data_IF_720272546029
#
_entry.id   IF_720272546029
#
_cell.length_a   1.000
_cell.length_b   1.000
_cell.length_c   1.000
_cell.angle_alpha   90.00
_cell.angle_beta   90.00
_cell.angle_gamma   90.00
#
_symmetry.space_group_name_H-M   'P 1'
#
loop_
_entity.id
_entity.type
_entity.pdbx_description
1 polymer ?
#
# COMPACT_ATOMS: atom_id res chain seq x y z
N UNK A 1 -10.45 2.21 -3.95
CA UNK A 1 -9.11 1.71 -3.17
C UNK A 1 -7.82 2.03 -3.61
N UNK A 2 -7.26 2.48 -2.81
CA UNK A 2 -5.70 2.62 -2.99
C UNK A 2 -4.77 1.70 -2.41
N UNK A 3 -4.18 1.08 -2.97
CA UNK A 3 -2.76 -0.23 -3.01
C UNK A 3 -1.95 0.75 -2.75
N UNK A 4 -0.96 0.21 -2.13
CA UNK A 4 0.55 0.86 -1.53
C UNK A 4 1.58 -0.41 -1.38
N UNK A 5 2.90 -0.23 -1.87
CA UNK A 5 4.33 -0.75 -1.35
C UNK A 5 5.54 0.45 -1.17
N UNK A 6 5.56 0.29 0.21
CA UNK A 6 6.42 1.87 0.74
C UNK A 6 7.64 1.23 1.02
N UNK A 7 8.09 -0.19 1.08
CA UNK A 7 8.81 -0.80 2.12
C UNK A 7 8.43 -0.75 3.53
N UNK A 8 9.04 -1.52 4.66
CA UNK A 8 9.35 -1.45 5.87
C UNK A 8 9.32 -0.46 6.45
N UNK A 9 10.22 0.41 5.88
CA UNK A 9 10.61 1.79 6.30
C UNK A 9 9.40 2.77 5.56
N UNK A 10 9.27 2.84 5.16
CA UNK A 10 8.05 3.55 4.66
C UNK A 10 6.57 4.01 5.62
N UNK A 11 7.19 3.55 6.71
CA UNK A 11 5.48 3.09 7.98
C UNK A 11 6.47 4.41 9.10
N UNK A 12 7.46 4.28 8.98
CA UNK A 12 7.96 5.50 9.71
C UNK A 12 7.92 5.19 11.60
N UNK A 13 7.72 3.70 11.60
CA UNK A 13 6.82 3.11 12.64
C UNK A 13 9.15 2.71 13.74
N UNK A 14 8.96 3.27 15.01
CA UNK A 14 9.94 2.15 15.86
C UNK A 14 9.71 1.30 16.14
N UNK A 15 10.55 0.70 16.84
CA UNK A 15 10.61 -0.70 17.33
C UNK A 15 9.26 -1.16 18.27
N UNK A 16 8.46 -0.44 18.82
CA UNK A 16 7.43 -0.42 19.40
C UNK A 16 6.42 0.04 18.73
N UNK A 17 6.47 -0.23 17.51
CA UNK A 17 5.63 -0.19 16.84
C UNK A 17 4.70 1.19 16.59
N UNK A 18 4.94 2.81 16.72
CA UNK A 18 5.06 3.95 16.89
C UNK A 18 5.37 4.65 15.99
N UNK A 19 4.68 5.77 15.62
CA UNK A 19 5.22 6.61 14.79
C UNK A 19 7.01 7.55 15.55
N UNK A 20 7.87 7.27 14.97
CA UNK A 20 9.13 8.28 14.98
C UNK A 20 9.05 9.28 14.26
N UNK A 21 8.68 10.32 15.25
CA UNK A 21 8.32 12.11 15.10
C UNK A 21 9.35 12.43 15.01
N UNK A 22 10.92 11.72 15.24
CA UNK A 22 12.36 12.18 14.93
C UNK A 22 12.76 12.22 13.35
N UNK A 23 12.31 11.35 12.59
CA UNK A 23 12.34 11.44 11.62
C UNK A 23 12.24 12.65 10.99
N UNK A 24 12.77 13.58 9.87
CA UNK A 24 12.79 14.79 9.50
C UNK A 24 11.43 14.59 8.32
N UNK A 25 11.13 13.73 7.71
CA UNK A 25 10.12 13.30 6.62
C UNK A 25 8.77 13.62 7.54
N UNK A 26 8.62 13.03 8.40
CA UNK A 26 7.61 13.15 9.24
C UNK A 26 7.62 14.04 10.22
N UNK A 27 8.95 14.86 10.54
CA UNK A 27 8.44 16.18 11.35
C UNK A 27 7.81 17.04 10.66
N UNK A 28 8.38 16.86 9.29
CA UNK A 28 8.10 18.24 8.25
C UNK A 28 6.14 17.82 8.36
N UNK A 29 5.66 16.75 8.02
CA UNK A 29 4.07 16.01 8.13
C UNK A 29 3.26 16.52 9.33
N UNK A 30 4.03 16.58 10.41
CA UNK A 30 3.15 17.06 11.02
C UNK A 30 2.98 18.46 11.32
N UNK A 31 4.28 19.08 10.38
CA UNK A 31 4.17 20.69 10.51
C UNK A 31 3.32 21.18 8.99
N UNK A 32 2.42 19.74 8.49
CA UNK A 32 1.58 20.48 7.22
C UNK A 32 2.28 19.80 5.77
N UNK A 33 3.51 19.37 5.98
CA UNK A 33 3.68 18.89 4.63
C UNK A 33 2.95 17.83 4.27
N UNK A 34 3.44 17.10 3.04
CA UNK A 34 2.91 15.51 2.49
C UNK A 34 3.95 15.13 1.85
N UNK A 35 4.96 14.64 2.52
CA UNK A 35 6.11 13.65 2.34
C UNK A 35 6.00 12.38 2.24
N UNK A 36 5.13 11.85 3.57
CA UNK A 36 5.31 10.41 3.85
C UNK A 36 3.95 9.78 3.42
N UNK A 37 3.48 8.56 3.29
CA UNK A 37 2.42 8.06 3.24
C UNK A 37 1.30 8.52 4.12
N UNK A 38 2.05 8.84 5.99
CA UNK A 38 0.81 9.48 6.13
C UNK A 38 0.03 10.78 5.96
N UNK A 39 0.62 11.82 5.57
CA UNK A 39 1.01 12.95 5.11
C UNK A 39 -0.13 13.02 3.74
N UNK A 40 0.46 12.21 2.63
CA UNK A 40 -0.62 12.29 1.42
C UNK A 40 -2.07 11.46 1.96
N UNK A 41 -2.00 10.04 2.34
CA UNK A 41 -3.38 10.00 2.71
C UNK A 41 -4.11 10.96 3.71
N UNK A 42 -3.79 11.45 4.72
CA UNK A 42 -4.38 12.59 5.62
C UNK A 42 -5.16 13.24 4.84
N UNK A 43 -4.45 14.30 3.44
CA UNK A 43 -4.54 15.28 2.62
C UNK A 43 -5.85 14.73 1.83
N UNK A 44 -5.53 13.27 1.60
CA UNK A 44 -6.85 12.65 0.07
C UNK A 44 -8.16 12.31 1.50
N UNK A 45 -8.12 11.51 2.67
CA UNK A 45 -8.82 11.53 3.73
C UNK A 45 -9.93 12.98 3.91
N UNK A 46 -9.04 13.86 3.73
CA UNK A 46 -10.11 15.60 4.25
C UNK A 46 -10.47 15.95 2.80
N UNK A 47 -9.95 15.62 1.55
CA UNK A 47 -10.39 16.08 0.45
C UNK A 47 -11.63 15.06 0.21
N UNK A 48 -11.49 13.40 0.26
CA UNK A 48 -12.74 12.95 0.10
C UNK A 48 -14.01 12.94 0.81
N UNK A 49 -13.44 13.31 2.77
CA UNK A 49 -14.53 13.81 3.66
C UNK A 49 -15.35 15.21 2.78
N UNK A 50 -14.73 16.36 2.79
CA UNK A 50 -15.38 17.52 2.03
C UNK A 50 -16.06 17.42 0.66
N UNK A 51 -15.73 16.65 -0.48
CA UNK A 51 -16.26 16.15 -1.56
C UNK A 51 -17.42 15.20 -1.40
N UNK A 52 -17.77 14.46 -0.16
CA UNK A 52 -18.56 13.53 0.49
C UNK A 52 -18.18 12.08 -0.80
N UNK A 53 -16.71 12.01 -0.87
CA UNK A 53 -16.64 10.83 -2.58
C UNK A 53 -16.15 9.40 -1.77
N UNK A 54 -17.78 8.96 -1.14
CA UNK A 54 -17.74 7.78 -0.81
C UNK A 54 -16.54 6.82 -0.04
N UNK A 55 -16.86 5.97 0.69
CA UNK A 55 -15.92 4.81 1.00
C UNK A 55 -14.44 4.57 0.68
N UNK A 56 -13.73 4.23 1.32
CA UNK A 56 -12.22 3.39 0.78
C UNK A 56 -11.89 2.47 1.35
N UNK A 57 -11.15 1.56 1.00
CA UNK A 57 -10.01 0.64 0.76
C UNK A 57 -8.34 0.86 0.61
N UNK A 58 -7.75 1.32 1.80
CA UNK A 58 -6.24 1.32 1.79
C UNK A 58 -5.55 -0.24 1.82
N UNK A 59 -5.00 -0.30 0.81
CA UNK A 59 -4.69 -2.31 0.43
C UNK A 59 -3.07 -2.38 1.03
N UNK A 60 -2.34 -2.32 2.20
CA UNK A 60 -1.48 -2.61 1.99
C UNK A 60 -0.52 -3.85 1.29
N UNK A 61 0.57 -3.76 0.64
CA UNK A 61 0.70 -4.63 -0.43
C UNK A 61 2.76 -5.10 0.00
N UNK A 62 3.13 -4.49 1.09
CA UNK A 62 4.38 -4.65 1.65
C UNK A 62 4.62 -5.99 2.50
N UNK A 63 5.52 -6.68 2.46
CA UNK A 63 5.89 -7.85 3.03
C UNK A 63 6.34 -7.63 5.12
N UNK A 64 5.00 -6.88 5.61
CA UNK A 64 4.55 -6.63 6.83
C UNK A 64 4.15 -7.26 7.58
N UNK A 65 4.37 -7.90 8.44
CA UNK A 65 3.24 -8.65 9.60
C UNK A 65 2.05 -7.74 9.67
N UNK A 66 1.13 -8.08 9.97
CA UNK A 66 0.15 -7.27 10.59
C UNK A 66 -0.35 -5.82 9.53
N UNK A 67 0.17 -5.72 8.08
CA UNK A 67 0.70 -4.53 7.78
C UNK A 67 -0.59 -3.73 7.16
N UNK A 68 -2.12 -4.38 7.11
CA UNK A 68 -3.00 -3.18 7.11
C UNK A 68 -3.40 -2.70 8.41
N UNK A 69 -3.22 -3.50 9.77
CA UNK A 69 -3.61 -3.19 11.39
C UNK A 69 -2.39 -1.60 11.72
N UNK A 70 -1.06 -2.34 11.33
CA UNK A 70 0.69 -1.43 11.60
C UNK A 70 -0.03 0.07 10.49
N UNK A 71 -0.47 -0.16 9.61
CA UNK A 71 -0.59 1.30 8.86
C UNK A 71 -1.99 2.15 9.24
N UNK A 72 -3.19 1.23 9.44
CA UNK A 72 -4.07 1.80 10.35
C UNK A 72 -3.86 2.81 11.66
N UNK A 73 -2.63 1.84 12.67
CA UNK A 73 -2.44 2.90 13.78
C UNK A 73 -1.83 3.91 13.47
N UNK A 74 -0.50 3.15 12.78
CA UNK A 74 0.19 4.56 12.44
C UNK A 74 -0.68 5.89 11.53
N UNK A 75 -1.58 5.51 10.97
CA UNK A 75 -2.43 6.73 10.08
C UNK A 75 -3.44 7.44 11.51
N UNK A 76 -4.07 6.47 12.28
CA UNK A 76 -4.66 7.05 13.78
C UNK A 76 -3.45 8.00 14.27
N UNK A 77 -2.46 7.63 14.72
CA UNK A 77 -1.74 8.17 15.52
C UNK A 77 -1.36 9.40 14.74
N UNK A 78 -1.00 9.63 13.53
CA UNK A 78 -0.64 11.29 12.67
C UNK A 78 -1.85 11.94 12.90
N UNK A 79 -2.77 11.41 12.30
CA UNK A 79 -4.12 12.47 12.69
C UNK A 79 -3.91 13.00 13.89
N UNK A 80 -4.32 12.16 15.00
CA UNK A 80 -4.44 12.65 16.46
C UNK A 80 -3.56 13.73 16.54
N UNK A 81 -1.63 13.38 16.50
CA UNK A 81 -0.77 14.39 16.57
C UNK A 81 -1.00 15.67 15.22
N UNK A 82 -1.94 15.65 14.53
CA UNK A 82 -1.86 17.04 13.31
C UNK A 82 -3.34 17.30 14.09
N UNK A 83 -3.85 16.59 14.98
CA UNK A 83 -5.72 17.51 15.51
C UNK A 83 -6.72 17.37 14.48
N UNK A 84 -6.61 16.11 13.78
CA UNK A 84 -7.39 15.87 12.75
C UNK A 84 -9.12 14.40 13.04
N UNK A 85 -9.29 15.29 14.04
CA UNK A 85 -10.47 14.17 14.46
C UNK A 85 -11.38 13.59 13.80
N UNK A 86 -11.78 15.11 13.12
CA UNK A 86 -12.93 14.84 12.25
C UNK A 86 -12.61 13.39 11.20
N UNK A 87 -11.67 13.34 11.14
CA UNK A 87 -11.07 12.96 9.65
C UNK A 87 -10.87 11.13 10.66
N UNK A 88 -10.89 11.00 11.81
CA UNK A 88 -10.75 10.09 12.04
C UNK A 88 -11.93 9.66 12.23
N UNK A 89 -13.27 9.99 12.80
CA UNK A 89 -14.49 9.82 13.19
C UNK A 89 -14.47 9.38 11.76
N UNK A 90 -13.97 9.96 11.08
CA UNK A 90 -14.99 9.96 9.02
C UNK A 90 -14.24 8.38 8.97
N UNK A 91 -12.77 8.31 9.17
CA UNK A 91 -11.95 7.30 8.78
C UNK A 91 -12.67 6.02 9.54
N UNK A 92 -13.26 5.97 10.54
CA UNK A 92 -13.42 4.83 11.19
C UNK A 92 -14.81 4.19 10.51
N UNK A 93 -15.94 4.85 9.85
CA UNK A 93 -17.24 4.92 9.60
C UNK A 93 -16.90 4.33 7.83
N UNK A 94 -16.00 5.00 7.42
CA UNK A 94 -15.94 4.71 5.69
C UNK A 94 -14.67 4.42 4.83
N UNK A 95 -13.36 3.94 5.68
CA UNK A 95 -12.29 2.69 5.26
C UNK A 95 -12.36 1.88 6.04
N UNK A 96 -11.37 0.82 5.07
CA UNK A 96 -10.43 -0.04 5.54
C UNK A 96 -9.23 -0.25 5.56
N UNK A 97 -8.56 -1.18 5.97
CA UNK A 97 -7.24 -1.42 6.38
C UNK A 97 -7.05 -2.95 6.08
N UNK A 98 -7.74 -3.71 4.88
CA UNK A 98 -7.07 -5.23 5.31
C UNK A 98 -5.46 -5.50 5.20
N UNK A 99 -5.23 -6.96 6.11
CA UNK A 99 -4.25 -7.42 6.03
C UNK A 99 -3.82 -8.37 4.72
N UNK A 100 -2.63 -8.00 4.01
CA UNK A 100 -2.09 -9.12 3.35
C UNK A 100 -1.40 -10.07 3.50
N UNK A 101 -0.76 -10.70 2.82
CA UNK A 101 -0.06 -11.74 2.68
C UNK A 101 0.45 -12.08 1.38
N UNK A 102 1.44 -10.98 0.91
CA UNK A 102 2.36 -10.85 -0.39
C UNK A 102 3.36 -11.72 -0.51
N UNK A 103 3.62 -12.62 -1.77
CA UNK A 103 4.66 -14.05 -2.20
C UNK A 103 4.68 -13.87 -3.34
N UNK A 104 6.18 -13.56 -3.89
CA UNK A 104 6.50 -13.43 -5.26
C UNK A 104 8.34 -12.83 -5.38
N UNK A 105 9.18 -13.71 -5.46
CA UNK A 105 10.32 -13.07 -5.30
C UNK A 105 10.49 -12.71 -7.13
N UNK A 106 11.18 -11.20 -7.02
CA UNK A 106 10.99 -10.06 -8.16
C UNK A 106 12.15 -9.51 -7.78
N UNK A 107 13.53 -10.10 -8.09
CA UNK A 107 14.73 -9.32 -8.08
C UNK A 107 15.07 -7.78 -8.51
N UNK A 108 15.77 -7.08 -8.61
CA UNK A 108 16.15 -6.28 -9.04
C UNK A 108 16.45 -6.16 -10.38
N UNK A 109 16.12 -5.72 -11.33
CA UNK A 109 16.21 -5.69 -12.58
C UNK A 109 17.67 -5.55 -13.09
N UNK A 110 18.35 -6.61 -13.80
CA UNK A 110 19.73 -6.35 -14.30
C UNK A 110 20.07 -5.31 -15.68
N UNK A 111 20.86 -4.48 -15.50
CA UNK A 111 21.28 -3.28 -16.62
C UNK A 111 21.02 -4.17 -17.63
N UNK A 112 21.42 -5.10 -18.13
CA UNK A 112 21.54 -6.10 -19.50
C UNK A 112 19.68 -6.57 -19.89
N UNK A 113 18.94 -6.32 -19.20
CA UNK A 113 17.57 -7.03 -19.11
C UNK A 113 16.56 -6.28 -20.25
N UNK A 114 16.55 -5.15 -20.53
CA UNK A 114 16.01 -4.48 -21.60
C UNK A 114 16.37 -5.09 -22.97
N UNK A 115 18.01 -5.18 -22.94
CA UNK A 115 18.52 -5.66 -23.85
C UNK A 115 18.05 -7.03 -24.31
N UNK A 116 17.86 -7.67 -23.01
CA UNK A 116 17.71 -9.34 -23.55
C UNK A 116 15.87 -9.41 -24.05
N UNK A 117 15.01 -8.91 -23.31
CA UNK A 117 14.05 -8.35 -23.69
C UNK A 117 13.36 -8.22 -25.39
N UNK A 118 14.37 -7.43 -25.29
CA UNK A 118 14.11 -6.88 -26.93
C UNK A 118 15.03 -7.60 -27.75
N UNK A 119 15.71 -8.67 -27.64
CA UNK A 119 16.15 -9.63 -28.41
C UNK A 119 15.39 -10.57 -28.05
N UNK A 120 14.62 -11.49 -27.22
CA UNK A 120 13.46 -12.09 -27.16
C UNK A 120 12.38 -12.02 -28.18
N UNK A 121 11.90 -10.67 -27.71
CA UNK A 121 10.25 -10.13 -27.97
C UNK A 121 10.30 -9.41 -29.13
N UNK A 122 11.32 -8.40 -29.63
CA UNK A 122 11.12 -7.61 -30.48
C UNK A 122 10.98 -6.22 -29.67
N UNK A 123 10.46 -6.35 -28.77
CA UNK A 123 10.05 -4.79 -27.77
C UNK A 123 10.86 -4.32 -27.31
N UNK A 124 11.17 -3.08 -27.09
CA UNK A 124 12.01 -2.18 -26.66
C UNK A 124 11.48 -1.59 -25.19
N UNK A 125 11.13 -2.24 -24.26
CA UNK A 125 10.31 -2.21 -23.43
C UNK A 125 11.34 -1.59 -22.33
N UNK A 126 11.27 -0.22 -21.92
CA UNK A 126 11.87 0.61 -20.92
C UNK A 126 11.69 0.35 -19.59
N UNK A 127 10.84 -0.38 -18.65
CA UNK A 127 10.84 -0.62 -17.08
C UNK A 127 10.32 -1.97 -17.35
N UNK A 128 11.42 -3.54 -17.61
CA UNK A 128 11.18 -4.61 -17.66
C UNK A 128 11.55 -4.92 -15.99
N UNK A 129 10.41 -5.81 -15.98
CA UNK A 129 10.43 -6.47 -14.55
C UNK A 129 10.55 -8.26 -14.61
N UNK A 130 11.53 -9.03 -14.07
CA UNK A 130 11.42 -10.03 -13.83
C UNK A 130 11.20 -10.60 -12.38
N UNK A 131 10.40 -11.49 -12.07
CA UNK A 131 10.17 -12.60 -11.26
C UNK A 131 10.13 -13.66 -11.19
N UNK A 132 9.85 -14.52 -10.25
CA UNK A 132 9.53 -16.04 -10.80
C UNK A 132 8.34 -16.39 -11.02
N UNK A 133 8.19 -17.66 -11.16
CA UNK A 133 6.73 -18.05 -11.71
C UNK A 133 5.71 -18.34 -10.53
N UNK A 134 6.36 -18.65 -8.85
CA UNK A 134 5.30 -18.55 -8.19
C UNK A 134 4.80 -17.19 -7.89
N UNK A 135 3.16 -17.15 -7.64
CA UNK A 135 3.20 -15.62 -7.04
C UNK A 135 1.78 -16.28 -6.01
N UNK A 136 1.65 -15.80 -4.89
CA UNK A 136 0.34 -15.92 -3.94
C UNK A 136 0.38 -14.37 -3.19
N UNK A 137 -1.04 -14.30 -2.92
CA UNK A 137 -1.16 -12.82 -2.36
C UNK A 137 -2.81 -13.32 -1.45
N UNK A 138 -2.62 -13.18 -0.69
CA UNK A 138 -3.62 -13.46 0.41
C UNK A 138 -4.08 -12.05 0.99
N UNK A 139 -5.47 -12.01 1.33
CA UNK A 139 -6.02 -10.69 1.56
C UNK A 139 -7.60 -11.02 1.96
N UNK A 140 -7.36 -10.28 3.14
CA UNK A 140 -8.59 -10.23 3.96
C UNK A 140 -9.66 -9.71 3.33
N UNK A 141 -10.80 -10.25 3.18
CA UNK A 141 -12.00 -10.02 2.42
C UNK A 141 -12.83 -8.71 3.06
N UNK A 142 -12.35 -7.90 3.40
CA UNK A 142 -12.46 -6.70 4.41
C UNK A 142 -12.59 -5.14 3.71
N UNK A 143 -13.43 -4.88 1.99
CA UNK A 143 -13.02 -3.99 1.37
C UNK A 143 -14.64 -3.24 1.75
N UNK A 144 -14.19 -2.01 1.98
CA UNK A 144 -15.31 -0.82 2.16
C UNK A 144 -16.30 -0.20 0.76
N UNK A 145 -15.62 -0.24 -0.52
CA UNK A 145 -15.76 -0.54 -1.60
C UNK A 145 -16.07 -0.89 -2.51
N UNK A 146 -16.47 -0.93 -4.09
CA UNK A 146 -15.81 -2.37 -4.86
C UNK A 146 -14.59 -2.59 -4.74
N UNK A 147 -14.71 -3.84 -4.91
CA UNK A 147 -13.12 -4.37 -5.14
C UNK A 147 -12.88 -5.44 -6.79
N UNK A 148 -11.86 -5.57 -7.28
CA UNK A 148 -12.18 -6.68 -8.47
C UNK A 148 -12.31 -8.05 -8.13
N UNK A 149 -12.81 -8.90 -8.79
CA UNK A 149 -12.84 -10.25 -8.65
C UNK A 149 -11.48 -10.67 -8.13
N UNK A 150 -10.77 -10.63 -7.63
CA UNK A 150 -9.56 -11.06 -7.02
C UNK A 150 -9.53 -12.91 -6.81
N UNK A 151 -10.53 -13.32 -6.81
CA UNK A 151 -10.61 -14.81 -6.91
C UNK A 151 -10.59 -15.47 -8.27
N UNK A 152 -10.68 -14.41 -9.22
CA UNK A 152 -10.66 -15.10 -10.44
C UNK A 152 -9.63 -15.32 -11.45
N UNK A 153 -9.36 -16.28 -11.40
CA UNK A 153 -7.90 -16.61 -12.12
C UNK A 153 -7.78 -16.85 -13.68
N UNK A 154 -8.51 -15.79 -14.33
CA UNK A 154 -8.92 -16.11 -15.46
C UNK A 154 -8.20 -14.76 -16.13
N UNK A 155 -7.32 -13.89 -15.61
CA UNK A 155 -6.28 -12.97 -15.83
C UNK A 155 -5.33 -13.49 -16.10
N UNK A 156 -4.73 -14.30 -16.13
CA UNK A 156 -3.27 -14.83 -17.07
C UNK A 156 -2.04 -15.64 -16.14
N UNK A 157 -2.02 -15.98 -15.32
CA UNK A 157 -1.60 -17.07 -14.42
C UNK A 157 -1.84 -18.57 -14.30
N UNK A 158 -0.75 -19.31 -15.13
CA UNK A 158 -0.82 -20.59 -15.01
C UNK A 158 0.42 -20.68 -13.87
N UNK A 159 -0.21 -20.80 -12.83
CA UNK A 159 0.94 -21.72 -11.44
C UNK A 159 -0.05 -21.55 -10.50
N UNK A 160 0.23 -22.52 -9.38
CA UNK A 160 -0.04 -23.32 -8.34
C UNK A 160 0.51 -22.72 -7.28
N UNK A 161 -0.45 -21.70 -6.64
CA UNK A 161 -0.60 -21.58 -4.90
C UNK A 161 -1.54 -20.38 -4.70
N UNK A 162 -2.22 -21.11 -3.37
CA UNK A 162 -3.26 -21.19 -3.34
C UNK A 162 -3.58 -19.89 -2.42
N UNK A 163 -4.30 -18.94 -1.87
CA UNK A 163 -5.22 -17.65 -1.26
C UNK A 163 -6.05 -16.68 -1.80
N UNK A 164 -6.92 -16.18 -1.73
CA UNK A 164 -7.70 -14.90 -2.38
C UNK A 164 -7.19 -13.43 -1.92
#
# INVERSE_FOLDING_TARGET
>A
MIAFTVTEGGYYLNTSHKLDVKNPDLAGDLQGASNTIYGVIARILEARMANGAGPLTLLNCDNVRHNGERFHDGLVEFLHLTHRQTVIDWLHVNATCPNTMVDRITPRPAADLPARIKAQTGIDDRAPVMGETFIQWVIEDNFRDARPALEDRRRGAGGVGHSV
#
